data_IF_892722809180
#
_entry.id   IF_892722809180
#
_cell.length_a   1.000
_cell.length_b   1.000
_cell.length_c   1.000
_cell.angle_alpha   90.00
_cell.angle_beta   90.00
_cell.angle_gamma   90.00
#
_symmetry.space_group_name_H-M   'P 1'
#
loop_
_entity.id
_entity.type
_entity.pdbx_description
1 polymer ?
#
# COMPACT_ATOMS: atom_id res chain seq x y z
N UNK A 1 86.38 -49.24 -27.37
CA UNK A 1 85.73 -48.20 -26.56
C UNK A 1 84.94 -47.29 -27.17
N UNK A 2 83.43 -47.68 -27.43
CA UNK A 2 82.49 -47.38 -26.68
C UNK A 2 81.72 -46.12 -26.47
N UNK A 3 81.02 -45.92 -26.60
CA UNK A 3 79.83 -44.86 -27.00
C UNK A 3 78.97 -44.44 -28.45
N UNK A 4 77.74 -44.58 -28.46
CA UNK A 4 76.93 -44.59 -28.07
C UNK A 4 76.25 -43.28 -27.89
N UNK A 5 74.78 -43.13 -28.97
CA UNK A 5 74.21 -41.87 -28.64
C UNK A 5 73.06 -41.98 -30.06
N UNK A 6 72.24 -41.55 -30.18
CA UNK A 6 70.87 -41.11 -29.21
C UNK A 6 69.64 -41.41 -29.77
N UNK A 7 68.56 -41.72 -28.26
CA UNK A 7 67.07 -42.14 -28.54
C UNK A 7 67.12 -40.55 -28.70
N UNK A 8 65.61 -40.17 -29.83
CA UNK A 8 65.27 -39.25 -30.50
C UNK A 8 63.86 -39.59 -29.27
N UNK A 9 63.97 -38.38 -28.59
CA UNK A 9 62.91 -38.05 -27.66
C UNK A 9 62.08 -36.90 -28.33
N UNK A 10 60.94 -37.09 -28.96
CA UNK A 10 59.92 -35.85 -29.32
C UNK A 10 59.37 -35.37 -27.90
N UNK A 11 59.15 -34.11 -28.33
CA UNK A 11 58.78 -33.45 -26.54
C UNK A 11 57.17 -32.48 -27.57
N UNK A 12 56.61 -33.17 -26.77
CA UNK A 12 55.36 -32.57 -26.81
C UNK A 12 55.44 -31.68 -26.29
N UNK A 13 54.78 -29.93 -27.17
CA UNK A 13 54.87 -28.74 -26.51
C UNK A 13 53.20 -28.81 -25.67
N UNK A 14 53.63 -28.99 -24.58
CA UNK A 14 52.11 -28.64 -23.81
C UNK A 14 52.01 -26.92 -23.51
N UNK A 15 51.32 -26.49 -24.03
CA UNK A 15 51.39 -25.00 -24.30
C UNK A 15 50.14 -24.35 -23.15
N UNK A 16 50.39 -24.07 -21.88
CA UNK A 16 50.38 -24.06 -20.48
C UNK A 16 49.68 -22.53 -20.65
N UNK A 17 48.49 -22.79 -21.34
CA UNK A 17 47.75 -20.78 -21.05
C UNK A 17 46.90 -20.81 -19.52
N UNK A 18 47.59 -20.85 -18.57
CA UNK A 18 47.01 -19.86 -17.46
C UNK A 18 46.29 -18.44 -17.97
N UNK A 19 45.12 -18.31 -17.54
CA UNK A 19 44.68 -17.11 -17.48
C UNK A 19 44.38 -16.53 -16.51
N UNK A 20 44.91 -15.07 -16.29
CA UNK A 20 45.40 -14.58 -14.75
C UNK A 20 43.85 -14.52 -14.53
N UNK A 21 44.05 -14.66 -13.10
CA UNK A 21 42.97 -14.87 -11.96
C UNK A 21 42.82 -12.98 -11.82
N UNK A 22 43.34 -11.97 -12.48
CA UNK A 22 43.26 -10.63 -12.32
C UNK A 22 41.80 -10.74 -13.69
N UNK A 23 41.66 -11.52 -14.30
CA UNK A 23 40.86 -11.31 -15.58
C UNK A 23 39.05 -11.81 -15.10
N UNK A 24 39.27 -12.75 -13.63
CA UNK A 24 38.14 -13.31 -12.84
C UNK A 24 37.56 -12.14 -12.03
N UNK A 25 38.48 -11.52 -11.67
CA UNK A 25 37.73 -10.56 -10.36
C UNK A 25 37.17 -9.30 -11.47
N UNK A 26 37.72 -9.32 -12.33
CA UNK A 26 37.32 -8.27 -13.11
C UNK A 26 35.87 -8.47 -13.75
N UNK A 27 35.80 -9.82 -14.43
CA UNK A 27 34.79 -10.03 -14.57
C UNK A 27 33.46 -10.27 -13.39
N UNK A 28 33.73 -10.84 -12.49
CA UNK A 28 33.09 -10.37 -11.25
C UNK A 28 32.90 -9.60 -10.96
N UNK A 29 33.63 -8.25 -11.44
CA UNK A 29 32.98 -6.83 -10.61
C UNK A 29 31.92 -6.85 -11.53
N UNK A 30 32.71 -6.51 -12.89
CA UNK A 30 31.66 -6.32 -13.94
C UNK A 30 30.26 -6.58 -14.38
N UNK A 31 30.05 -8.56 -13.56
CA UNK A 31 28.77 -8.90 -13.01
C UNK A 31 27.84 -8.28 -12.11
N UNK A 32 28.77 -8.03 -11.20
CA UNK A 32 28.17 -7.39 -9.79
C UNK A 32 27.97 -5.71 -9.84
N UNK A 33 28.23 -5.13 -10.48
CA UNK A 33 27.95 -3.90 -11.26
C UNK A 33 26.89 -3.63 -12.25
N UNK A 34 26.52 -5.01 -13.08
CA UNK A 34 25.19 -4.83 -13.76
C UNK A 34 24.11 -5.39 -13.18
N UNK A 35 24.31 -6.06 -11.90
CA UNK A 35 22.96 -6.40 -11.49
C UNK A 35 22.35 -5.21 -10.43
N UNK A 36 23.33 -4.72 -10.00
CA UNK A 36 23.15 -3.34 -9.03
C UNK A 36 22.20 -2.30 -9.84
N UNK A 37 22.43 -2.40 -11.07
CA UNK A 37 21.68 -0.97 -11.97
C UNK A 37 20.49 -1.61 -12.58
N UNK A 38 20.00 -2.71 -12.39
CA UNK A 38 18.60 -3.35 -12.84
C UNK A 38 17.47 -3.73 -12.12
N UNK A 39 17.65 -2.87 -10.97
CA UNK A 39 16.48 -2.55 -9.49
C UNK A 39 15.62 -1.84 -10.42
N UNK A 40 14.82 -2.03 -11.29
CA UNK A 40 13.42 -0.96 -11.84
C UNK A 40 12.64 -1.06 -10.91
N UNK A 41 12.07 0.27 -10.48
CA UNK A 41 11.26 0.63 -9.55
C UNK A 41 9.88 0.25 -10.12
N UNK A 42 9.29 -0.91 -8.98
CA UNK A 42 7.71 -1.22 -9.58
C UNK A 42 7.13 0.30 -9.65
N UNK A 43 6.59 0.37 -10.31
CA UNK A 43 5.43 1.43 -10.61
C UNK A 43 4.20 0.62 -9.92
N UNK A 44 3.71 1.36 -8.90
CA UNK A 44 2.56 0.20 -8.53
C UNK A 44 1.20 0.95 -9.86
N UNK A 45 0.46 0.20 -10.34
CA UNK A 45 -0.47 0.59 -11.69
C UNK A 45 -1.59 0.92 -11.02
N UNK A 46 -1.77 0.66 -9.61
CA UNK A 46 -2.57 0.94 -8.63
C UNK A 46 -2.93 1.99 -7.33
N UNK A 47 -3.68 3.03 -7.57
CA UNK A 47 -3.16 3.97 -6.55
C UNK A 47 -3.35 3.09 -5.20
N UNK A 48 -2.63 3.60 -4.13
CA UNK A 48 -2.56 3.86 -2.97
C UNK A 48 -4.18 3.28 -2.40
N UNK A 49 -4.25 2.05 -1.41
CA UNK A 49 -5.17 1.86 -0.50
C UNK A 49 -5.80 2.53 -0.38
N UNK A 50 -7.10 3.57 -0.18
CA UNK A 50 -7.37 4.39 0.44
C UNK A 50 -8.72 3.86 1.89
N UNK A 51 -8.58 4.34 2.98
CA UNK A 51 -9.64 3.50 3.95
C UNK A 51 -10.70 4.62 4.03
N UNK A 52 -11.57 4.23 4.63
CA UNK A 52 -12.99 5.19 4.70
C UNK A 52 -13.73 4.99 5.70
N UNK A 53 -13.68 6.05 6.75
CA UNK A 53 -14.72 5.94 8.14
C UNK A 53 -16.21 6.35 7.83
N UNK A 54 -16.51 5.41 8.04
CA UNK A 54 -18.44 5.91 7.86
C UNK A 54 -19.21 5.72 8.77
N UNK A 55 -20.77 5.79 9.06
CA UNK A 55 -21.13 4.87 9.80
C UNK A 55 -22.46 4.91 8.68
N UNK A 56 -23.27 3.47 8.79
CA UNK A 56 -23.87 3.37 8.20
C UNK A 56 -25.79 3.19 9.02
N UNK A 57 -25.40 3.34 10.12
CA UNK A 57 -26.92 3.29 10.77
C UNK A 57 -26.85 4.42 12.10
N UNK A 58 -27.75 5.65 11.48
CA UNK A 58 -27.92 6.71 12.22
C UNK A 58 -28.91 6.87 12.37
N UNK A 59 -30.04 7.18 13.05
CA UNK A 59 -31.19 7.60 13.45
C UNK A 59 -31.02 9.31 14.23
N UNK A 60 -32.28 9.97 13.74
CA UNK A 60 -32.59 11.55 13.43
C UNK A 60 -33.66 11.67 14.46
N UNK A 61 -34.05 12.50 14.80
CA UNK A 61 -35.24 12.64 15.32
C UNK A 61 -36.55 12.67 14.24
N UNK A 62 -36.31 12.20 13.04
CA UNK A 62 -37.51 11.74 12.16
C UNK A 62 -37.78 10.39 12.76
N UNK A 63 -37.20 9.61 13.30
CA UNK A 63 -37.52 8.59 13.95
C UNK A 63 -37.24 8.31 15.52
N UNK A 64 -36.49 7.82 16.02
CA UNK A 64 -36.05 7.79 17.82
C UNK A 64 -34.35 7.93 17.76
N UNK A 65 -34.09 8.80 17.28
CA UNK A 65 -32.86 9.71 17.41
C UNK A 65 -33.22 10.94 18.16
N UNK A 66 -31.76 11.62 18.67
CA UNK A 66 -31.88 12.64 19.65
C UNK A 66 -31.65 13.98 18.63
N UNK A 67 -31.16 13.77 17.66
CA UNK A 67 -30.31 15.56 16.96
C UNK A 67 -31.07 15.30 15.87
N UNK A 68 -31.36 16.34 15.06
CA UNK A 68 -31.70 17.08 13.97
C UNK A 68 -30.93 16.41 12.58
N UNK A 69 -31.42 15.81 11.39
CA UNK A 69 -30.04 15.54 10.53
C UNK A 69 -29.37 16.00 9.98
N UNK A 70 -29.61 17.74 10.13
CA UNK A 70 -28.54 18.33 9.73
C UNK A 70 -27.65 18.61 10.81
N UNK A 71 -27.50 18.82 11.96
CA UNK A 71 -26.70 18.55 13.57
C UNK A 71 -25.85 17.33 13.32
N UNK A 72 -26.70 16.24 13.00
CA UNK A 72 -25.66 15.12 12.91
C UNK A 72 -24.95 14.76 11.64
N UNK A 73 -25.25 15.61 10.51
CA UNK A 73 -24.46 15.24 9.56
C UNK A 73 -23.49 16.32 9.39
N UNK A 74 -23.62 17.18 10.48
CA UNK A 74 -22.11 18.65 10.46
C UNK A 74 -21.35 17.91 11.78
N UNK A 75 -22.02 17.44 12.51
CA UNK A 75 -20.83 16.37 13.55
C UNK A 75 -20.52 15.69 13.18
N UNK A 76 -20.80 14.38 11.87
CA UNK A 76 -20.17 13.47 11.31
C UNK A 76 -19.03 14.66 10.36
N UNK A 77 -19.80 15.18 9.16
CA UNK A 77 -18.44 16.02 8.74
C UNK A 77 -17.45 16.52 9.60
N UNK A 78 -17.35 16.82 10.58
CA UNK A 78 -16.18 17.56 11.54
C UNK A 78 -15.95 16.79 12.47
N UNK A 79 -15.85 15.43 12.00
CA UNK A 79 -15.20 14.32 12.93
C UNK A 79 -14.16 13.43 12.34
N UNK A 80 -13.90 13.83 11.27
CA UNK A 80 -13.36 13.07 10.06
C UNK A 80 -13.98 11.22 9.83
N UNK A 81 -15.09 11.46 9.43
CA UNK A 81 -15.92 10.92 8.44
C UNK A 81 -15.97 11.51 7.43
N UNK A 82 -15.80 10.11 6.19
CA UNK A 82 -16.15 10.32 5.04
C UNK A 82 -17.29 9.86 4.76
N UNK A 83 -18.49 9.43 5.10
CA UNK A 83 -20.16 8.99 4.53
C UNK A 83 -21.08 9.03 6.18
N UNK A 84 -21.70 9.19 5.74
CA UNK A 84 -22.55 9.09 6.97
C UNK A 84 -24.21 8.32 5.94
N UNK A 85 -24.81 7.46 6.45
CA UNK A 85 -25.56 6.91 6.51
C UNK A 85 -27.08 7.15 7.18
N UNK A 86 -28.04 8.08 6.43
CA UNK A 86 -29.32 8.14 8.01
C UNK A 86 -30.53 7.03 7.47
N UNK A 87 -30.50 6.29 8.71
CA UNK A 87 -31.79 5.26 8.55
C UNK A 87 -32.59 5.23 9.02
N UNK A 88 -33.42 6.41 9.34
CA UNK A 88 -34.74 6.60 10.36
C UNK A 88 -35.46 5.22 10.24
N UNK A 89 -36.69 5.07 10.95
CA UNK A 89 -37.81 3.87 10.72
C UNK A 89 -38.63 4.05 10.11
N UNK A 90 -38.65 3.54 9.04
CA UNK A 90 -39.88 3.85 7.87
C UNK A 90 -40.71 5.14 7.25
N UNK A 91 -39.42 5.89 7.54
CA UNK A 91 -39.49 7.46 7.20
C UNK A 91 -37.88 8.04 6.46
N UNK A 92 -38.37 8.42 4.93
CA UNK A 92 -37.48 9.31 4.46
C UNK A 92 -37.19 10.70 5.71
N UNK A 93 -35.77 11.53 5.72
CA UNK A 93 -35.46 12.73 6.37
C UNK A 93 -36.07 13.51 5.53
N UNK A 94 -37.48 13.61 4.58
CA UNK A 94 -37.30 14.73 3.66
C UNK A 94 -38.30 15.94 4.18
N UNK A 95 -38.08 17.15 3.48
CA UNK A 95 -38.55 18.23 3.96
C UNK A 95 -38.34 18.85 5.30
N UNK A 96 -39.48 20.03 5.78
CA UNK A 96 -39.15 20.66 6.51
C UNK A 96 -40.00 19.98 7.89
N UNK A 97 -39.42 19.47 9.44
CA UNK A 97 -40.31 18.93 10.50
C UNK A 97 -40.12 20.22 11.48
N UNK A 98 -41.23 20.81 12.02
CA UNK A 98 -41.44 21.45 13.23
C UNK A 98 -41.63 20.45 14.36
N UNK A 99 -40.77 20.55 15.66
CA UNK A 99 -41.01 19.81 16.82
C UNK A 99 -41.13 20.47 17.95
N UNK A 100 -41.56 20.35 18.99
CA UNK A 100 -41.95 20.99 20.11
C UNK A 100 -40.94 20.93 20.90
N UNK A 101 -40.08 21.82 21.95
CA UNK A 101 -39.01 21.88 22.30
C UNK A 101 -39.04 20.84 23.82
N UNK A 102 -40.24 21.05 24.29
CA UNK A 102 -40.16 19.49 25.45
C UNK A 102 -40.41 18.56 24.81
N UNK A 103 -40.54 18.05 23.71
CA UNK A 103 -40.66 16.62 22.65
C UNK A 103 -39.19 16.47 22.76
N UNK A 104 -38.31 17.38 21.97
CA UNK A 104 -36.74 17.31 21.76
C UNK A 104 -35.75 17.40 23.37
N UNK A 105 -36.27 17.83 24.29
CA UNK A 105 -35.54 17.75 25.37
C UNK A 105 -36.12 16.09 25.96
N UNK A 106 -37.23 15.86 25.88
CA UNK A 106 -37.58 14.12 26.12
C UNK A 106 -37.04 13.37 26.06
N UNK A 107 -36.22 13.84 24.28
CA UNK A 107 -35.60 12.61 23.58
C UNK A 107 -33.91 12.76 24.19
N UNK A 108 -33.55 13.64 24.71
CA UNK A 108 -32.29 14.09 25.29
C UNK A 108 -31.67 14.51 23.76
N UNK A 109 -32.31 15.16 22.82
CA UNK A 109 -31.92 16.55 22.35
C UNK A 109 -30.96 17.64 22.88
N UNK A 110 -29.03 17.40 22.78
CA UNK A 110 -29.03 18.58 24.18
C UNK A 110 -29.14 20.17 23.21
N UNK A 111 -29.49 21.02 23.96
CA UNK A 111 -29.69 22.52 23.44
C UNK A 111 -28.03 22.87 23.62
N UNK A 112 -27.53 22.93 22.76
CA UNK A 112 -25.98 24.05 22.52
C UNK A 112 -26.67 25.27 22.31
#
# INVERSE_FOLDING_TARGET
MSGGGDVVRERVCLIHTSLPARWLVICWLCIATLTAAHADDVVPNEPPARYWRGNLHTHTLWSDGNDFPEMVAEWYRTHDYNFLALTDHNVLSAGQRWMARKAITSRGGIEV
#
